data_IF_473594649911
#
_entry.id   IF_473594649911
#
_cell.length_a   1.000
_cell.length_b   1.000
_cell.length_c   1.000
_cell.angle_alpha   90.00
_cell.angle_beta   90.00
_cell.angle_gamma   90.00
#
_symmetry.space_group_name_H-M   'P 1'
#
loop_
_entity.id
_entity.type
_entity.pdbx_description
1 polymer ?
#
# COMPACT_ATOMS: atom_id res chain seq x y z
N UNK A 1 27.15 -42.91 28.77
CA UNK A 1 26.32 -43.20 29.64
C UNK A 1 26.18 -42.03 30.53
N UNK A 2 24.82 -42.37 31.80
CA UNK A 2 24.66 -41.61 33.18
C UNK A 2 23.90 -40.04 32.54
N UNK A 3 22.80 -40.35 32.35
CA UNK A 3 21.82 -40.28 33.30
C UNK A 3 22.07 -38.89 34.14
N UNK A 4 21.27 -37.60 33.82
CA UNK A 4 19.98 -37.22 35.37
C UNK A 4 19.17 -36.11 34.59
N UNK A 5 17.95 -36.62 35.50
CA UNK A 5 16.29 -35.60 35.25
C UNK A 5 16.94 -34.98 36.35
N UNK A 6 16.48 -33.57 36.07
CA UNK A 6 15.49 -32.56 37.47
C UNK A 6 14.10 -32.03 36.70
N UNK A 7 13.11 -31.46 36.86
CA UNK A 7 12.24 -30.59 36.50
C UNK A 7 11.94 -29.59 37.73
N UNK A 8 11.47 -28.67 37.10
CA UNK A 8 10.96 -27.27 38.34
C UNK A 8 9.89 -26.86 38.03
N UNK A 9 9.10 -26.58 39.20
CA UNK A 9 7.89 -25.98 39.11
C UNK A 9 7.72 -25.14 40.22
N UNK A 10 6.97 -23.99 39.95
CA UNK A 10 6.53 -22.50 40.72
C UNK A 10 6.36 -21.64 40.02
N UNK A 11 4.44 -21.18 40.00
CA UNK A 11 4.27 -20.58 41.39
C UNK A 11 3.03 -19.52 40.63
N UNK A 12 2.08 -18.94 40.84
CA UNK A 12 1.72 -18.35 41.88
C UNK A 12 1.85 -17.34 42.42
N UNK A 13 0.96 -16.17 43.06
CA UNK A 13 -0.59 -15.88 43.24
C UNK A 13 -0.29 -14.41 41.91
N UNK A 14 -1.42 -13.79 42.16
CA UNK A 14 -2.53 -13.37 42.85
C UNK A 14 -3.64 -12.77 42.30
N UNK A 15 -4.94 -12.11 42.85
CA UNK A 15 -6.11 -10.92 42.59
C UNK A 15 -5.80 -9.78 43.55
N UNK A 16 -6.33 -8.78 42.29
CA UNK A 16 -7.18 -7.41 43.21
C UNK A 16 -7.10 -6.22 42.00
N UNK A 17 -8.30 -5.80 41.42
CA UNK A 17 -9.69 -5.83 42.19
C UNK A 17 -10.08 -4.64 43.24
N UNK A 18 -11.09 -3.81 42.81
CA UNK A 18 -11.68 -2.89 43.58
C UNK A 18 -11.80 -1.52 43.04
N UNK A 19 -12.89 -0.83 42.79
CA UNK A 19 -14.05 -0.05 43.47
C UNK A 19 -13.19 1.75 43.77
N UNK A 20 -14.03 2.73 43.98
CA UNK A 20 -14.79 3.66 43.59
C UNK A 20 -14.53 5.01 43.11
N UNK A 21 -15.67 5.66 42.79
CA UNK A 21 -16.92 6.02 44.01
C UNK A 21 -18.01 7.31 43.31
N UNK A 22 -18.65 7.57 43.53
CA UNK A 22 -19.88 8.40 42.70
C UNK A 22 -20.16 9.56 43.28
N UNK A 23 -20.32 11.03 42.78
CA UNK A 23 -21.21 12.52 43.51
C UNK A 23 -21.57 13.62 42.35
N UNK A 24 -22.72 14.26 41.73
CA UNK A 24 -23.41 14.92 42.41
C UNK A 24 -22.78 16.13 42.71
N UNK A 25 -23.54 17.54 42.37
CA UNK A 25 -24.84 17.52 42.15
C UNK A 25 -24.97 18.98 41.38
N UNK A 26 -26.04 18.85 40.34
CA UNK A 26 -27.17 19.57 40.23
C UNK A 26 -26.98 21.53 39.60
N UNK A 27 -27.79 21.76 38.92
CA UNK A 27 -27.82 23.31 38.67
C UNK A 27 -27.28 24.11 37.26
N UNK A 28 -27.59 25.18 36.23
CA UNK A 28 -28.59 25.83 36.58
C UNK A 28 -29.48 26.20 35.07
N UNK A 29 -30.24 27.46 34.27
CA UNK A 29 -30.74 27.48 33.51
C UNK A 29 -30.47 28.69 32.97
N UNK A 30 -30.19 29.13 31.33
CA UNK A 30 -30.11 29.48 30.29
C UNK A 30 -29.78 31.21 30.78
N UNK A 31 -29.60 32.55 29.76
CA UNK A 31 -30.37 31.96 28.97
C UNK A 31 -28.87 32.85 27.76
N UNK A 32 -29.42 32.29 26.28
CA UNK A 32 -28.88 33.39 25.10
C UNK A 32 -28.23 34.58 24.75
N UNK A 33 -27.56 35.48 24.95
CA UNK A 33 -26.87 36.10 24.17
C UNK A 33 -25.76 36.35 22.81
N UNK A 34 -25.89 37.01 21.83
CA UNK A 34 -24.83 36.80 20.97
C UNK A 34 -23.98 37.69 21.12
N UNK A 35 -22.88 38.40 19.60
CA UNK A 35 -22.12 39.54 19.28
C UNK A 35 -20.34 39.42 19.68
N UNK A 36 -20.38 38.37 18.84
CA UNK A 36 -18.95 38.05 17.80
C UNK A 36 -18.21 39.57 18.11
N UNK A 37 -16.87 40.13 18.86
CA UNK A 37 -15.68 40.71 18.59
C UNK A 37 -14.86 40.70 18.94
N UNK A 38 -13.56 40.90 18.86
CA UNK A 38 -12.42 40.82 18.97
C UNK A 38 -11.72 39.82 19.53
N UNK A 39 -10.25 39.04 19.39
CA UNK A 39 -8.98 40.26 18.79
C UNK A 39 -7.80 39.43 19.23
N UNK A 40 -7.20 38.31 18.62
CA UNK A 40 -5.90 37.73 18.56
C UNK A 40 -4.88 37.39 17.63
N UNK A 41 -4.41 38.51 17.53
CA UNK A 41 -3.18 38.57 16.71
C UNK A 41 -2.26 36.99 16.92
N UNK A 42 -2.02 36.02 15.92
CA UNK A 42 -0.80 35.38 16.17
C UNK A 42 -0.40 35.00 14.81
N UNK A 43 0.50 35.00 14.76
CA UNK A 43 1.44 35.03 13.03
C UNK A 43 1.45 34.09 12.34
N UNK A 44 0.47 33.58 11.42
CA UNK A 44 0.45 32.64 10.02
C UNK A 44 1.81 33.02 9.34
N UNK A 45 2.86 33.52 9.47
CA UNK A 45 4.23 33.11 8.82
C UNK A 45 4.54 31.80 8.60
N UNK A 46 3.50 31.29 8.04
CA UNK A 46 3.86 29.83 7.31
C UNK A 46 3.51 29.75 5.55
N UNK A 47 4.10 30.32 4.97
CA UNK A 47 3.16 30.09 2.80
C UNK A 47 3.13 28.81 3.49
N UNK A 48 2.05 28.18 2.50
CA UNK A 48 1.89 26.69 2.47
C UNK A 48 2.63 26.52 1.28
N UNK A 49 3.53 26.15 0.91
CA UNK A 49 4.42 25.71 -0.30
C UNK A 49 4.00 24.40 -0.73
N UNK A 50 2.16 24.62 -1.17
CA UNK A 50 1.80 23.49 -1.68
C UNK A 50 2.78 23.12 -3.32
N UNK A 51 3.64 22.86 -3.16
CA UNK A 51 4.21 22.59 -4.02
C UNK A 51 3.95 20.96 -4.40
N UNK A 52 2.80 20.93 -5.05
CA UNK A 52 2.31 19.72 -6.29
C UNK A 52 3.34 20.14 -7.28
N UNK A 53 4.82 19.67 -6.75
CA UNK A 53 5.86 18.93 -7.95
C UNK A 53 4.70 18.18 -9.00
N UNK A 54 4.76 18.93 -9.72
CA UNK A 54 4.06 17.77 -10.87
C UNK A 54 5.45 16.96 -11.12
N UNK A 55 5.27 15.43 -10.71
CA UNK A 55 5.89 14.51 -11.39
C UNK A 55 5.85 14.23 -12.68
N UNK A 56 7.00 14.40 -13.30
CA UNK A 56 7.40 14.08 -15.04
C UNK A 56 6.88 13.23 -14.35
N UNK A 57 6.15 12.72 -16.12
CA UNK A 57 5.28 11.23 -16.21
C UNK A 57 6.57 10.22 -15.86
N UNK A 58 6.49 9.45 -15.31
CA UNK A 58 7.94 8.33 -14.99
C UNK A 58 7.85 7.41 -16.18
N UNK A 59 8.03 7.54 -17.22
CA UNK A 59 7.92 6.42 -18.26
C UNK A 59 9.18 5.79 -18.30
N UNK A 60 9.18 4.39 -17.99
CA UNK A 60 9.98 3.13 -18.20
C UNK A 60 10.62 2.73 -20.12
N UNK A 61 11.53 3.14 -20.52
CA UNK A 61 12.09 2.72 -21.87
C UNK A 61 12.64 1.28 -22.00
N UNK A 62 13.41 0.90 -20.93
CA UNK A 62 13.67 -0.57 -20.49
C UNK A 62 13.66 -1.07 -19.47
N UNK A 63 13.54 -2.10 -19.21
CA UNK A 63 12.87 -2.88 -17.58
C UNK A 63 13.55 -4.42 -17.84
N UNK A 64 14.38 -4.70 -17.05
CA UNK A 64 15.13 -5.86 -16.46
C UNK A 64 15.89 -6.18 -15.23
N UNK A 65 15.55 -7.59 -14.96
CA UNK A 65 15.48 -7.81 -13.41
C UNK A 65 17.30 -8.62 -13.66
N UNK A 66 18.03 -8.15 -12.92
CA UNK A 66 19.42 -9.16 -12.75
C UNK A 66 19.78 -9.13 -11.73
N UNK A 67 20.55 -10.63 -11.58
CA UNK A 67 20.59 -11.15 -10.10
C UNK A 67 19.75 -11.06 -9.00
N UNK A 68 19.93 -10.03 -8.47
CA UNK A 68 18.89 -9.89 -6.70
C UNK A 68 18.14 -8.16 -7.35
N UNK A 69 18.12 -7.66 -8.31
CA UNK A 69 17.86 -6.38 -8.66
C UNK A 69 16.63 -6.46 -9.62
N UNK A 70 16.16 -5.07 -9.37
CA UNK A 70 14.78 -4.88 -11.08
C UNK A 70 15.81 -3.63 -11.50
N UNK A 71 16.18 -3.50 -12.60
CA UNK A 71 16.90 -2.29 -12.93
C UNK A 71 15.60 -1.62 -14.00
N UNK A 72 15.59 -0.42 -14.00
CA UNK A 72 14.82 0.59 -15.19
C UNK A 72 16.09 1.77 -16.00
N UNK A 73 15.52 1.83 -16.95
CA UNK A 73 15.92 2.87 -17.79
C UNK A 73 14.35 3.59 -18.05
N UNK A 74 15.10 4.70 -17.82
CA UNK A 74 13.98 6.00 -18.13
C UNK A 74 13.80 6.57 -19.71
N UNK A 75 12.31 7.52 -19.76
CA UNK A 75 12.89 8.40 -21.02
C UNK A 75 13.82 9.30 -20.72
N UNK A 76 13.76 9.76 -19.45
CA UNK A 76 14.74 10.77 -19.47
C UNK A 76 16.11 10.15 -19.27
N UNK A 77 16.97 9.60 -19.37
CA UNK A 77 18.13 9.18 -19.86
C UNK A 77 18.57 8.67 -18.24
N UNK A 78 18.19 8.81 -17.14
CA UNK A 78 18.29 8.37 -15.78
C UNK A 78 17.92 6.68 -15.62
N UNK A 79 19.03 6.10 -15.25
CA UNK A 79 18.81 4.76 -14.50
C UNK A 79 18.39 4.50 -13.11
N UNK A 80 17.61 3.55 -12.50
CA UNK A 80 17.28 3.26 -11.12
C UNK A 80 17.40 1.61 -11.44
N UNK A 81 17.77 1.85 -10.05
CA UNK A 81 18.02 -0.04 -9.64
C UNK A 81 17.79 -0.05 -7.87
N UNK A 82 16.70 -1.19 -8.15
CA UNK A 82 15.96 -1.75 -6.86
C UNK A 82 16.10 -2.75 -6.25
N UNK A 83 16.95 -2.81 -5.18
CA UNK A 83 16.78 -4.38 -5.02
C UNK A 83 15.66 -5.34 -4.43
N UNK A 84 15.17 -6.30 -5.41
CA UNK A 84 13.94 -7.40 -5.07
C UNK A 84 13.60 -7.74 -3.90
N UNK A 85 14.43 -7.38 -2.38
CA UNK A 85 14.01 -7.37 -0.88
C UNK A 85 13.12 -6.08 -0.93
N UNK A 86 12.70 -5.13 -1.87
CA UNK A 86 11.21 -4.83 -1.87
C UNK A 86 10.02 -4.80 -2.15
N UNK A 87 10.05 -5.96 -3.21
CA UNK A 87 9.16 -7.15 -4.14
C UNK A 87 9.06 -8.57 -3.34
N UNK A 88 8.77 -9.07 -2.30
CA UNK A 88 8.38 -10.26 -2.22
C UNK A 88 8.21 -11.32 -3.30
N UNK A 89 7.06 -10.46 -3.97
CA UNK A 89 6.69 -11.75 -5.12
C UNK A 89 7.73 -12.03 -6.19
N UNK A 90 8.65 -10.74 -6.15
CA UNK A 90 9.72 -11.17 -7.41
C UNK A 90 10.64 -11.85 -6.48
N UNK A 91 10.90 -11.47 -5.38
CA UNK A 91 12.06 -12.49 -4.20
C UNK A 91 11.89 -13.76 -4.06
N UNK A 92 10.55 -13.86 -4.18
CA UNK A 92 10.25 -15.96 -4.22
C UNK A 92 10.01 -15.95 -5.77
N UNK A 93 10.01 -15.59 -6.69
CA UNK A 93 9.59 -15.88 -8.27
C UNK A 93 10.79 -16.98 -8.70
N UNK A 94 10.59 -17.34 -10.06
CA UNK A 94 11.61 -18.45 -10.28
C UNK A 94 12.54 -17.04 -11.43
N UNK A 95 13.73 -17.65 -11.80
CA UNK A 95 14.37 -16.95 -12.20
C UNK A 95 13.82 -16.63 -13.95
N UNK A 96 12.74 -17.50 -14.34
CA UNK A 96 12.23 -17.48 -15.90
C UNK A 96 11.20 -16.08 -15.78
N UNK A 97 10.41 -16.14 -14.69
CA UNK A 97 9.31 -15.91 -14.33
C UNK A 97 9.71 -13.87 -14.12
N UNK A 98 11.04 -14.15 -13.29
CA UNK A 98 11.63 -12.49 -13.07
C UNK A 98 11.70 -12.05 -13.80
N UNK A 99 12.43 -12.97 -15.11
CA UNK A 99 13.01 -12.25 -16.51
C UNK A 99 11.58 -12.26 -17.55
N UNK A 100 10.48 -12.64 -17.26
CA UNK A 100 9.32 -12.31 -18.08
C UNK A 100 8.75 -11.07 -17.68
N UNK A 101 9.57 -10.00 -17.60
CA UNK A 101 9.03 -8.60 -17.09
C UNK A 101 8.44 -7.78 -18.36
N UNK A 102 7.22 -7.32 -18.56
CA UNK A 102 6.67 -6.42 -19.65
C UNK A 102 6.82 -5.39 -19.13
N UNK A 103 6.79 -4.27 -20.53
CA UNK A 103 6.24 -2.32 -20.01
C UNK A 103 4.82 -2.74 -20.22
N UNK A 104 3.87 -1.89 -20.08
CA UNK A 104 3.01 -1.65 -20.50
C UNK A 104 2.48 -0.25 -19.87
N UNK A 105 1.13 0.35 -20.06
CA UNK A 105 0.78 1.62 -20.17
C UNK A 105 1.56 2.71 -20.63
N UNK A 106 2.15 2.23 -22.02
CA UNK A 106 3.10 3.23 -22.55
C UNK A 106 4.38 3.37 -21.79
N UNK A 107 5.15 2.09 -21.03
CA UNK A 107 5.84 2.74 -19.89
C UNK A 107 5.89 2.92 -18.58
N UNK A 108 4.66 3.39 -18.46
CA UNK A 108 4.00 4.17 -16.83
C UNK A 108 3.75 2.67 -15.99
N UNK A 109 4.01 1.50 -16.52
CA UNK A 109 3.72 0.17 -15.60
C UNK A 109 4.89 -1.35 -16.14
N UNK A 110 4.89 -1.99 -15.16
CA UNK A 110 5.96 -3.47 -15.16
C UNK A 110 5.05 -4.81 -15.01
N UNK A 111 4.63 -5.22 -15.79
CA UNK A 111 4.09 -6.56 -15.59
C UNK A 111 4.50 -7.89 -15.72
N UNK A 112 3.72 -9.11 -14.83
CA UNK A 112 4.86 -10.55 -14.81
C UNK A 112 3.31 -11.41 -15.27
N UNK A 113 3.47 -11.31 -16.69
CA UNK A 113 1.65 -12.19 -17.10
C UNK A 113 1.78 -13.24 -16.26
N UNK A 114 3.19 -14.50 -15.67
CA UNK A 114 3.32 -15.76 -14.71
C UNK A 114 3.19 -15.54 -13.40
N UNK A 115 2.77 -14.20 -12.98
CA UNK A 115 2.95 -14.14 -11.41
C UNK A 115 1.74 -13.41 -10.94
N UNK A 116 1.03 -12.48 -12.05
CA UNK A 116 0.22 -11.83 -11.56
C UNK A 116 -0.14 -10.34 -11.42
N UNK A 117 1.18 -10.25 -11.43
CA UNK A 117 1.80 -8.88 -10.77
C UNK A 117 1.95 -7.91 -11.75
N UNK A 118 1.45 -6.74 -10.92
CA UNK A 118 1.86 -5.09 -11.68
C UNK A 118 2.19 -4.60 -10.99
N UNK A 119 3.75 -3.41 -11.78
CA UNK A 119 3.97 -2.34 -10.63
C UNK A 119 4.15 -1.42 -11.24
N UNK A 120 3.66 -0.35 -10.88
CA UNK A 120 3.99 1.33 -11.20
C UNK A 120 4.96 1.57 -11.20
N UNK A 121 5.74 1.99 -12.33
CA UNK A 121 6.97 2.70 -12.52
C UNK A 121 7.12 3.89 -11.26
N UNK A 122 6.58 4.62 -11.54
CA UNK A 122 6.22 5.84 -10.75
C UNK A 122 6.59 5.30 -9.01
N UNK A 123 5.77 3.95 -9.12
CA UNK A 123 5.96 3.41 -7.53
C UNK A 123 6.62 2.82 -7.59
N UNK A 124 8.20 2.13 -8.38
CA UNK A 124 9.23 1.93 -8.40
C UNK A 124 10.02 2.73 -7.88
N UNK A 125 9.82 3.95 -8.46
CA UNK A 125 10.78 5.31 -8.28
C UNK A 125 10.58 6.08 -6.58
N UNK A 126 9.22 6.05 -6.38
CA UNK A 126 8.78 6.73 -5.19
C UNK A 126 9.70 5.26 -4.31
N UNK A 127 9.63 4.37 -4.44
CA UNK A 127 9.98 3.65 -3.28
C UNK A 127 8.67 2.49 -2.83
N UNK A 128 8.05 2.64 -3.60
CA UNK A 128 6.50 1.77 -3.11
C UNK A 128 6.45 0.33 -3.01
N UNK A 129 5.40 0.06 -2.08
CA UNK A 129 5.74 -1.74 -2.30
C UNK A 129 4.40 -2.27 -3.41
N UNK A 130 5.08 -3.82 -3.81
CA UNK A 130 4.41 -4.32 -4.26
C UNK A 130 2.92 -4.56 -4.05
N UNK A 131 1.64 -4.36 -5.41
CA UNK A 131 0.28 -4.40 -4.83
C UNK A 131 0.02 -5.53 -5.54
N UNK A 132 -0.04 -6.45 -4.55
CA UNK A 132 -0.19 -8.34 -5.07
C UNK A 132 -2.41 -7.73 -5.07
N UNK A 133 -3.23 -8.14 -5.76
CA UNK A 133 -4.40 -8.45 -5.50
C UNK A 133 -4.41 -9.69 -4.99
N UNK A 134 -5.81 -9.82 -3.92
CA UNK A 134 -6.00 -10.65 -3.25
C UNK A 134 -6.25 -12.32 -4.43
N UNK A 135 -5.72 -13.64 -3.99
CA UNK A 135 -6.31 -14.83 -4.99
C UNK A 135 -7.61 -14.86 -5.14
N UNK A 136 -7.74 -15.17 -6.75
CA UNK A 136 -9.22 -15.21 -7.14
C UNK A 136 -9.59 -13.64 -7.54
N UNK A 137 -9.08 -12.66 -7.59
CA UNK A 137 -9.63 -11.35 -7.45
C UNK A 137 -9.86 -10.86 -9.31
N UNK A 138 -8.83 -11.54 -10.30
CA UNK A 138 -9.14 -11.97 -11.38
C UNK A 138 -10.34 -12.86 -11.83
N UNK A 139 -10.10 -13.56 -11.92
CA UNK A 139 -11.23 -14.54 -11.63
C UNK A 139 -12.78 -14.05 -11.39
N UNK A 140 -12.60 -13.23 -9.82
CA UNK A 140 -13.92 -12.35 -9.67
C UNK A 140 -14.43 -11.46 -10.74
N UNK A 141 -13.61 -10.46 -10.64
CA UNK A 141 -13.48 -9.62 -11.71
C UNK A 141 -13.77 -9.92 -13.03
N UNK A 142 -13.61 -11.46 -13.96
CA UNK A 142 -14.04 -11.61 -15.20
C UNK A 142 -15.68 -12.57 -15.21
N UNK A 143 -15.67 -12.93 -13.85
CA UNK A 143 -17.34 -13.77 -13.45
C UNK A 143 -18.49 -12.17 -13.35
N UNK A 144 -17.83 -11.41 -12.64
CA UNK A 144 -18.72 -9.83 -12.91
C UNK A 144 -19.32 -8.94 -13.85
N UNK A 145 -18.23 -9.07 -14.68
CA UNK A 145 -18.11 -8.62 -16.10
C UNK A 145 -19.56 -9.42 -17.06
N UNK A 146 -20.64 -8.50 -17.07
CA UNK A 146 -21.45 -9.41 -18.23
C UNK A 146 -21.46 -9.39 -19.65
N UNK A 147 -21.55 -10.94 -19.64
CA UNK A 147 -21.37 -11.66 -20.73
C UNK A 147 -21.96 -10.79 -22.17
N UNK A 148 -21.09 -10.73 -23.72
CA UNK A 148 -21.93 -10.09 -24.36
C UNK A 148 -22.91 -10.77 -24.45
N UNK A 149 -24.16 -9.96 -24.84
CA UNK A 149 -25.26 -10.47 -25.32
C UNK A 149 -25.18 -11.07 -26.92
N UNK A 150 -25.39 -12.41 -27.10
CA UNK A 150 -25.16 -12.75 -28.95
C UNK A 150 -26.20 -11.72 -29.46
N UNK A 151 -25.98 -11.35 -30.28
CA UNK A 151 -26.57 -10.38 -31.46
C UNK A 151 -27.06 -11.21 -32.67
N UNK A 152 -28.73 -10.94 -32.05
CA UNK A 152 -29.57 -11.52 -33.46
C UNK A 152 -28.97 -11.29 -35.04
N UNK A 153 -28.76 -12.54 -35.30
CA UNK A 153 -28.40 -12.46 -37.13
C UNK A 153 -29.73 -12.29 -37.67
N UNK A 154 -29.71 -10.83 -38.10
CA UNK A 154 -30.78 -10.86 -39.19
C UNK A 154 -30.13 -10.86 -40.51
N UNK A 155 -31.09 -11.96 -41.33
CA UNK A 155 -30.94 -12.54 -42.34
C UNK A 155 -31.78 -12.25 -43.47
N UNK A 156 -31.18 -11.31 -44.07
CA UNK A 156 -31.79 -10.61 -45.63
C UNK A 156 -30.81 -10.54 -46.61
#
# INVERSE_FOLDING_TARGET
>A
MSQRTTSAQSGGSSRSAKRGASGSLRGSVGPSDGSSSKGGRSSSRRGTISSRVDHPEVIATEAVVRGTALRLTLEDGRRIEVPLSFFPTLKAASLRDRRAVRLFGGGTALAWDGLGLELSVEGVVAGRREHVPPPGFWERLNAARPKPSKGRRNSS
#
